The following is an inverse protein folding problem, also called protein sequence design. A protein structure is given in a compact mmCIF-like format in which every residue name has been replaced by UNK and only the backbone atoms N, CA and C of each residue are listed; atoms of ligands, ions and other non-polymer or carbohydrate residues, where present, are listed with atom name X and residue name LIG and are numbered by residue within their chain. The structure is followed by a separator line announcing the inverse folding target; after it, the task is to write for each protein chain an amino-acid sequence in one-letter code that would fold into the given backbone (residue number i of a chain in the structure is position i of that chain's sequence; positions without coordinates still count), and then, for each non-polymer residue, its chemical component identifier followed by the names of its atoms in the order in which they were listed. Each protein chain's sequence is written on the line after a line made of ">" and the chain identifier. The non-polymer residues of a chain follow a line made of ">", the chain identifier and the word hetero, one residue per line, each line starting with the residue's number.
data_IF_211803818886
#
_entry.id   IF_211803818886
#
_cell.length_a   1.000
_cell.length_b   1.000
_cell.length_c   1.000
_cell.angle_alpha   90.00
_cell.angle_beta   90.00
_cell.angle_gamma   90.00
#
_symmetry.space_group_name_H-M   'P 1'
#
loop_
_entity.id
_entity.type
_entity.pdbx_description
1 polymer ?
#
# COMPACT_ATOMS: atom_id res chain seq x y z
N UNK A 1 4.56 10.35 -34.38
CA UNK A 1 5.90 10.41 -34.09
C UNK A 1 6.89 8.96 -33.70
N UNK A 2 7.94 8.95 -34.59
CA UNK A 2 8.61 7.69 -34.49
C UNK A 2 9.54 7.07 -33.59
N UNK A 3 8.73 5.60 -32.84
CA UNK A 3 9.83 4.53 -31.53
C UNK A 3 10.83 5.10 -32.23
N UNK A 4 11.61 4.84 -33.07
CA UNK A 4 13.18 5.27 -33.42
C UNK A 4 13.72 6.33 -32.72
N UNK A 5 13.13 7.53 -33.47
CA UNK A 5 13.39 8.64 -32.89
C UNK A 5 13.52 9.00 -31.03
N UNK A 6 12.45 8.34 -30.59
CA UNK A 6 12.20 8.24 -28.88
C UNK A 6 13.26 7.65 -28.55
N UNK A 7 13.64 6.58 -28.87
CA UNK A 7 14.58 6.08 -28.09
C UNK A 7 16.04 6.36 -28.01
N UNK A 8 16.15 7.33 -29.58
CA UNK A 8 17.41 7.92 -29.75
C UNK A 8 17.60 9.21 -28.62
N UNK A 9 16.35 10.13 -28.78
CA UNK A 9 16.59 11.07 -27.50
C UNK A 9 17.13 10.34 -26.19
N UNK A 10 16.02 9.03 -25.57
CA UNK A 10 16.30 8.87 -24.31
C UNK A 10 17.81 8.24 -24.19
N UNK A 11 18.38 7.40 -25.00
CA UNK A 11 19.92 7.49 -25.55
C UNK A 11 20.69 8.55 -24.73
N UNK A 12 20.49 9.42 -25.99
CA UNK A 12 21.31 10.80 -26.06
C UNK A 12 21.19 11.64 -24.52
N UNK A 13 20.03 11.26 -24.23
CA UNK A 13 19.74 11.62 -22.45
C UNK A 13 20.51 10.39 -21.46
N UNK A 14 20.43 9.40 -21.53
CA UNK A 14 21.28 8.44 -20.81
C UNK A 14 22.51 8.94 -20.89
N UNK A 15 23.15 9.19 -22.19
CA UNK A 15 24.57 8.87 -22.63
C UNK A 15 25.00 10.56 -21.91
N UNK A 16 24.52 11.78 -22.27
CA UNK A 16 24.88 13.22 -21.20
C UNK A 16 24.98 13.22 -20.19
N UNK A 17 24.27 12.60 -19.54
CA UNK A 17 23.75 12.20 -17.83
C UNK A 17 25.10 11.41 -17.12
N UNK A 18 25.10 10.00 -18.10
CA UNK A 18 26.33 9.51 -17.91
C UNK A 18 27.78 10.48 -18.07
N UNK A 19 28.02 11.18 -18.86
CA UNK A 19 28.75 12.01 -19.33
C UNK A 19 28.76 12.95 -18.31
N UNK A 20 28.06 13.83 -17.53
CA UNK A 20 27.99 14.79 -16.67
C UNK A 20 28.39 14.61 -15.21
N UNK A 21 28.05 12.89 -15.02
CA UNK A 21 28.26 12.17 -14.20
C UNK A 21 29.52 11.46 -13.93
N UNK A 22 30.22 11.13 -15.17
CA UNK A 22 31.50 10.68 -15.17
C UNK A 22 32.43 10.56 -14.34
N UNK A 23 32.62 11.80 -13.17
CA UNK A 23 32.66 11.69 -12.00
C UNK A 23 32.13 11.46 -11.15
N UNK A 24 31.83 10.21 -10.83
CA UNK A 24 30.29 8.87 -10.26
C UNK A 24 30.34 9.72 -9.17
N UNK A 25 29.39 10.56 -8.89
CA UNK A 25 29.37 10.66 -7.10
C UNK A 25 29.33 9.60 -6.38
N UNK A 26 29.37 9.50 -5.11
CA UNK A 26 28.93 8.38 -4.40
C UNK A 26 27.75 8.06 -4.43
N UNK A 27 27.09 9.46 -3.87
CA UNK A 27 25.81 9.09 -3.96
C UNK A 27 25.02 8.42 -5.14
N UNK A 28 25.47 8.59 -6.30
CA UNK A 28 24.95 8.31 -7.80
C UNK A 28 25.23 6.98 -7.69
N UNK A 29 26.43 6.16 -7.35
CA UNK A 29 26.50 4.75 -7.06
C UNK A 29 25.39 4.25 -5.93
N UNK A 30 25.57 4.83 -4.71
CA UNK A 30 24.58 3.86 -4.03
C UNK A 30 22.95 4.31 -4.47
N UNK A 31 22.48 5.22 -4.87
CA UNK A 31 21.39 5.17 -5.70
C UNK A 31 20.90 4.26 -6.33
N UNK A 32 22.17 3.69 -7.31
CA UNK A 32 21.69 2.45 -8.31
C UNK A 32 21.63 1.43 -7.67
N UNK A 33 22.39 1.22 -6.12
CA UNK A 33 22.46 -0.11 -5.51
C UNK A 33 21.07 0.01 -4.44
N UNK A 34 20.81 1.21 -3.85
CA UNK A 34 19.61 0.97 -3.05
C UNK A 34 18.09 0.81 -4.69
N UNK A 35 18.05 1.28 -5.46
CA UNK A 35 17.41 0.93 -6.30
C UNK A 35 17.70 -0.43 -7.13
N UNK A 36 18.34 -1.07 -7.05
CA UNK A 36 18.77 -2.44 -7.44
C UNK A 36 17.80 -3.28 -6.51
N UNK A 37 17.87 -3.55 -5.26
CA UNK A 37 17.16 -3.39 -3.63
C UNK A 37 15.82 -3.64 -3.94
N UNK A 38 15.17 -3.25 -4.38
CA UNK A 38 14.07 -3.02 -5.04
C UNK A 38 13.48 -3.85 -5.76
N UNK A 39 12.59 -5.31 -5.52
CA UNK A 39 11.93 -6.18 -5.92
C UNK A 39 11.18 -5.38 -7.98
N UNK A 40 11.74 -6.19 -8.13
CA UNK A 40 11.42 -6.40 -10.08
C UNK A 40 11.67 -4.86 -10.98
N UNK A 41 12.77 -3.75 -9.97
CA UNK A 41 13.84 -2.84 -10.79
C UNK A 41 14.76 -3.66 -11.33
N UNK A 42 14.66 -3.29 -13.01
CA UNK A 42 16.25 -4.32 -13.15
C UNK A 42 17.25 -3.22 -13.60
N UNK A 43 18.50 -3.17 -14.29
CA UNK A 43 19.72 -2.35 -14.36
C UNK A 43 19.12 -1.31 -15.23
N UNK A 44 17.99 -1.67 -16.66
CA UNK A 44 18.25 -0.67 -17.18
C UNK A 44 16.64 0.10 -17.01
N UNK A 45 15.81 -0.07 -16.09
CA UNK A 45 14.69 0.07 -15.14
C UNK A 45 15.47 1.27 -14.14
N UNK A 46 16.56 0.18 -13.41
CA UNK A 46 17.24 1.55 -12.23
C UNK A 46 18.07 2.99 -12.84
N UNK A 47 18.76 3.22 -14.00
CA UNK A 47 19.23 4.02 -14.70
C UNK A 47 18.38 5.35 -15.70
N UNK A 48 17.01 4.40 -16.10
CA UNK A 48 15.62 5.10 -16.37
C UNK A 48 15.34 5.95 -14.96
N UNK A 49 14.65 5.31 -14.02
CA UNK A 49 14.67 5.64 -12.72
C UNK A 49 15.64 6.49 -12.17
N UNK A 50 16.68 6.79 -12.02
CA UNK A 50 17.97 7.97 -11.29
C UNK A 50 17.45 8.64 -12.56
N UNK A 51 18.10 8.84 -14.03
CA UNK A 51 18.15 9.49 -14.77
C UNK A 51 16.96 10.48 -14.97
N UNK A 52 15.43 10.01 -14.97
CA UNK A 52 14.63 10.30 -15.68
C UNK A 52 13.93 11.30 -13.60
N UNK A 53 14.11 10.86 -12.56
CA UNK A 53 13.80 11.51 -11.39
C UNK A 53 14.93 12.74 -11.29
N UNK A 54 16.05 12.57 -11.58
CA UNK A 54 17.55 13.84 -11.95
C UNK A 54 17.75 13.24 -9.81
N UNK A 55 16.98 13.84 -8.97
CA UNK A 55 16.99 13.94 -7.42
C UNK A 55 15.67 13.77 -6.59
N UNK A 56 15.82 12.91 -6.15
CA UNK A 56 14.81 12.85 -4.81
C UNK A 56 13.94 13.83 -4.07
N UNK A 57 15.28 14.71 -3.90
CA UNK A 57 15.28 15.94 -3.01
C UNK A 57 14.24 17.27 -3.14
N UNK A 58 14.25 17.13 -5.05
CA UNK A 58 13.19 18.04 -5.50
C UNK A 58 11.91 17.62 -4.65
N UNK A 59 10.93 16.53 -4.49
CA UNK A 59 10.12 16.48 -4.32
C UNK A 59 9.87 16.24 -2.27
N UNK A 60 8.87 17.09 -2.10
CA UNK A 60 8.62 17.14 -0.62
C UNK A 60 8.22 15.86 -0.45
N UNK A 61 7.28 15.36 -1.24
CA UNK A 61 6.18 13.84 -0.93
C UNK A 61 6.54 12.96 -1.66
N UNK A 62 5.74 11.95 -1.60
CA UNK A 62 5.85 11.03 -2.40
C UNK A 62 4.48 10.96 -3.63
N UNK A 63 3.78 11.95 -3.29
CA UNK A 63 2.71 12.40 -3.96
C UNK A 63 3.51 13.06 -5.33
N UNK A 64 4.08 13.76 -4.59
CA UNK A 64 4.64 15.12 -5.77
C UNK A 64 5.89 14.31 -6.81
N UNK A 65 6.76 13.13 -6.60
CA UNK A 65 6.98 12.22 -7.50
C UNK A 65 6.01 11.80 -8.57
N UNK A 66 4.84 11.01 -7.34
CA UNK A 66 3.91 9.96 -8.51
C UNK A 66 3.07 10.96 -9.33
N UNK A 67 2.84 12.32 -8.98
CA UNK A 67 2.65 13.23 -10.08
C UNK A 67 3.26 13.47 -11.35
N UNK A 68 4.96 13.58 -10.81
CA UNK A 68 5.80 13.95 -12.17
C UNK A 68 5.59 13.04 -12.51
N UNK A 69 5.53 11.60 -12.52
CA UNK A 69 5.70 10.15 -13.26
C UNK A 69 4.31 10.45 -13.96
N UNK A 70 3.24 11.54 -13.72
CA UNK A 70 1.86 11.04 -14.66
C UNK A 70 1.28 9.58 -13.95
N UNK A 71 1.58 9.23 -12.82
CA UNK A 71 0.56 7.39 -12.28
C UNK A 71 -0.85 8.35 -11.60
N UNK A 72 -1.06 9.61 -10.99
CA UNK A 72 -2.45 9.42 -10.66
C UNK A 72 -3.35 10.04 -11.25
N UNK A 73 -4.93 9.77 -10.81
CA UNK A 73 -5.64 9.59 -12.11
C UNK A 73 -5.90 11.18 -11.85
N UNK A 74 -6.79 11.80 -13.01
CA UNK A 74 -7.00 12.93 -13.47
C UNK A 74 -8.26 13.20 -12.74
N UNK A 75 -8.45 14.37 -11.85
CA UNK A 75 -9.55 14.85 -11.16
C UNK A 75 -10.81 15.89 -12.01
N UNK A 76 -11.34 15.35 -11.99
CA UNK A 76 -12.55 15.92 -13.44
C UNK A 76 -13.87 16.60 -12.08
N UNK A 77 -13.70 17.72 -11.90
CA UNK A 77 -14.57 18.69 -10.77
C UNK A 77 -15.85 20.22 -11.88
N UNK A 78 -16.87 19.70 -12.15
CA UNK A 78 -17.65 20.73 -12.45
C UNK A 78 -18.60 21.18 -11.94
N UNK A 79 -18.58 20.89 -10.47
CA UNK A 79 -20.04 21.25 -9.71
C UNK A 79 -19.69 20.85 -8.13
N UNK A 80 -21.09 20.79 -7.44
CA UNK A 80 -20.87 20.30 -6.29
C UNK A 80 -20.72 18.34 -5.79
N UNK A 81 -20.55 18.10 -6.93
CA UNK A 81 -20.71 16.43 -7.04
C UNK A 81 -19.42 15.99 -6.92
N UNK A 82 -19.13 14.86 -6.22
CA UNK A 82 -18.06 13.71 -5.39
C UNK A 82 -17.41 13.77 -6.61
N UNK A 83 -15.84 13.90 -6.04
CA UNK A 83 -14.55 13.64 -7.26
C UNK A 83 -14.67 12.07 -7.92
N UNK A 84 -14.90 12.52 -9.14
CA UNK A 84 -14.83 11.40 -10.30
C UNK A 84 -13.55 11.07 -10.53
N UNK A 85 -12.78 10.24 -10.22
CA UNK A 85 -11.94 9.90 -10.67
C UNK A 85 -11.64 9.38 -11.98
N UNK A 86 -10.71 10.28 -12.79
CA UNK A 86 -10.66 9.75 -14.50
C UNK A 86 -9.55 8.94 -14.81
N UNK A 87 -9.35 8.92 -16.27
CA UNK A 87 -7.93 8.26 -16.64
C UNK A 87 -6.88 8.59 -15.96
N UNK A 88 -5.69 7.91 -15.89
CA UNK A 88 -4.08 8.61 -15.18
C UNK A 88 -4.13 9.80 -16.10
N UNK A 89 -3.20 10.45 -15.13
CA UNK A 89 -2.99 11.85 -15.85
C UNK A 89 -1.70 11.82 -16.43
N UNK A 90 -1.89 11.54 -17.90
CA UNK A 90 -0.37 11.44 -19.11
C UNK A 90 0.56 12.60 -18.75
N UNK A 91 -0.04 14.18 -18.34
CA UNK A 91 0.91 14.56 -18.83
C UNK A 91 2.42 15.02 -18.06
N UNK A 92 2.68 14.37 -17.26
CA UNK A 92 3.69 13.86 -16.43
C UNK A 92 5.13 12.80 -17.01
N UNK A 93 6.05 12.90 -16.41
CA UNK A 93 7.27 12.14 -17.31
C UNK A 93 7.13 10.80 -17.71
N UNK A 94 6.80 10.41 -18.88
CA UNK A 94 6.57 9.05 -19.81
C UNK A 94 7.60 7.79 -19.56
N UNK A 95 8.94 8.48 -19.64
CA UNK A 95 9.76 7.57 -19.47
C UNK A 95 9.84 6.81 -17.82
N UNK A 96 9.92 7.80 -16.81
CA UNK A 96 9.58 7.10 -15.61
C UNK A 96 8.57 6.73 -15.35
N UNK A 97 7.27 6.95 -15.68
CA UNK A 97 6.12 6.04 -15.95
C UNK A 97 6.20 4.68 -16.60
N UNK A 98 6.54 4.43 -17.86
CA UNK A 98 7.29 3.29 -17.92
C UNK A 98 7.86 2.64 -17.14
N UNK A 99 8.70 3.10 -16.75
CA UNK A 99 10.40 2.34 -16.11
C UNK A 99 9.37 1.31 -14.79
N UNK A 100 8.92 2.41 -13.66
CA UNK A 100 8.18 2.14 -12.98
C UNK A 100 6.28 1.10 -12.94
N UNK A 101 6.14 1.44 -14.72
CA UNK A 101 4.66 0.36 -14.56
C UNK A 101 5.67 -1.15 -15.11
N UNK A 102 6.61 -1.01 -15.61
CA UNK A 102 7.96 -2.22 -16.04
C UNK A 102 7.96 -2.97 -14.70
N UNK A 103 8.29 -2.19 -13.74
CA UNK A 103 8.82 -2.90 -12.41
C UNK A 103 7.86 -3.36 -11.40
N UNK A 104 6.69 -2.39 -11.61
CA UNK A 104 5.37 -3.03 -11.02
C UNK A 104 4.65 -3.77 -11.48
N UNK A 105 4.78 -4.21 -12.73
CA UNK A 105 4.07 -5.55 -13.66
C UNK A 105 5.24 -7.01 -13.25
N UNK A 106 6.62 -6.55 -13.21
CA UNK A 106 7.90 -7.98 -12.53
C UNK A 106 7.15 -8.21 -11.04
N UNK A 107 7.05 -7.15 -10.18
CA UNK A 107 6.59 -7.40 -8.92
C UNK A 107 5.27 -8.57 -9.24
N UNK A 108 4.35 -8.08 -9.95
CA UNK A 108 3.11 -8.86 -9.85
C UNK A 108 3.53 -10.44 -10.35
N UNK A 109 4.13 -10.35 -11.66
CA UNK A 109 4.31 -11.81 -12.07
C UNK A 109 5.38 -13.12 -10.94
N UNK A 110 6.22 -12.10 -10.63
CA UNK A 110 6.97 -13.28 -9.77
C UNK A 110 6.77 -12.77 -8.07
N UNK A 111 5.90 -11.72 -7.84
CA UNK A 111 5.79 -12.28 -6.39
C UNK A 111 4.99 -11.90 -5.27
N UNK A 112 3.22 -11.78 -6.30
CA UNK A 112 2.05 -11.77 -6.34
C UNK A 112 1.60 -12.46 -5.11
N UNK A 113 2.17 -13.46 -5.35
CA UNK A 113 2.13 -14.99 -4.44
C UNK A 113 2.90 -14.51 -2.83
N UNK A 114 3.61 -13.95 -2.65
CA UNK A 114 4.83 -13.51 -1.40
C UNK A 114 3.94 -12.39 -0.61
N UNK A 115 4.60 -12.30 0.40
CA UNK A 115 4.50 -11.17 1.33
C UNK A 115 4.83 -9.61 0.93
N UNK A 116 5.50 -9.55 -0.57
CA UNK A 116 5.78 -8.38 -1.26
C UNK A 116 4.70 -7.71 -1.52
N UNK A 117 4.97 -5.86 -0.92
CA UNK A 117 4.21 -5.48 -0.60
C UNK A 117 3.51 -5.03 -2.10
N UNK A 118 4.01 -4.77 -2.89
CA UNK A 118 3.38 -4.71 -4.28
C UNK A 118 2.79 -4.95 -4.88
N UNK A 119 3.25 -6.35 -5.56
CA UNK A 119 2.91 -7.69 -6.21
C UNK A 119 1.31 -8.24 -5.45
N UNK A 120 1.79 -8.07 -4.25
CA UNK A 120 0.03 -8.83 -3.03
C UNK A 120 -0.64 -7.43 -3.52
N UNK A 121 -0.54 -6.52 -3.50
CA UNK A 121 -1.88 -5.33 -3.98
C UNK A 121 -2.14 -4.97 -5.33
N UNK A 122 -1.37 -5.70 -6.20
CA UNK A 122 -1.53 -5.51 -7.07
C UNK A 122 -2.89 -7.03 -7.52
N UNK A 123 -2.32 -8.06 -6.97
CA UNK A 123 -3.57 -9.41 -6.84
C UNK A 123 -4.39 -8.46 -6.17
N UNK A 124 -4.48 -8.35 -4.93
CA UNK A 124 -5.78 -8.23 -4.30
C UNK A 124 -7.09 -7.09 -5.00
N UNK A 125 -5.76 -6.12 -6.14
CA UNK A 125 -7.22 -5.19 -6.68
C UNK A 125 -7.69 -5.77 -8.32
N UNK A 126 -6.75 -6.90 -8.73
CA UNK A 126 -7.12 -7.81 -9.43
C UNK A 126 -8.37 -8.99 -9.54
N UNK A 127 -7.92 -9.51 -8.76
CA UNK A 127 -8.45 -10.94 -8.48
C UNK A 127 -9.60 -10.74 -7.38
N UNK A 128 -9.26 -9.56 -5.94
CA UNK A 128 -10.50 -9.34 -5.12
C UNK A 128 -11.06 -8.64 -5.18
N UNK A 129 -10.78 -7.79 -6.09
CA UNK A 129 -11.53 -6.35 -6.53
C UNK A 129 -12.27 -6.19 -7.80
N UNK A 130 -11.55 -7.22 -8.67
CA UNK A 130 -12.13 -6.93 -10.06
C UNK A 130 -11.42 -6.32 -10.99
N UNK A 131 -11.06 -5.54 -10.31
CA UNK A 131 -10.47 -4.31 -11.59
C UNK A 131 -9.39 -4.61 -12.37
N UNK A 132 -9.96 -4.03 -13.99
CA UNK A 132 -9.00 -4.50 -14.80
C UNK A 132 -7.47 -4.26 -14.66
N UNK A 133 -6.76 -5.23 -14.90
CA UNK A 133 -5.41 -5.53 -15.01
C UNK A 133 -4.27 -4.46 -14.85
N UNK A 134 -4.80 -3.99 -16.42
CA UNK A 134 -3.78 -2.40 -16.30
C UNK A 134 -3.65 -1.42 -15.26
N UNK A 135 -5.49 -0.97 -14.55
CA UNK A 135 -5.28 -0.39 -13.60
C UNK A 135 -4.82 -0.76 -12.65
N UNK A 136 -4.91 -1.77 -12.12
CA UNK A 136 -4.20 -2.94 -10.61
C UNK A 136 -2.62 -2.40 -10.74
N UNK A 137 -2.28 -2.77 -12.09
CA UNK A 137 -1.09 -2.47 -12.47
C UNK A 137 -0.48 -1.01 -12.23
N UNK A 138 -1.18 -0.07 -12.50
CA UNK A 138 -1.16 1.30 -12.42
C UNK A 138 -1.08 1.98 -10.87
N UNK A 139 -1.88 1.40 -10.09
CA UNK A 139 -2.06 1.30 -8.55
C UNK A 139 -0.43 1.21 -8.17
N UNK A 140 -0.50 -0.05 -8.64
CA UNK A 140 0.97 -0.97 -8.29
C UNK A 140 2.04 0.14 -8.25
N UNK A 141 2.16 0.33 -9.61
CA UNK A 141 3.17 1.49 -9.88
C UNK A 141 3.18 2.60 -8.75
N UNK A 142 2.29 3.07 -8.80
CA UNK A 142 2.11 4.50 -7.87
C UNK A 142 2.49 4.31 -6.44
N UNK A 143 2.37 2.21 -5.91
CA UNK A 143 2.77 2.13 -4.60
C UNK A 143 4.28 1.96 -4.37
N UNK A 144 4.77 1.63 -5.63
CA UNK A 144 6.66 1.08 -5.79
C UNK A 144 7.24 2.46 -5.57
N UNK A 145 6.47 3.41 -6.72
CA UNK A 145 7.17 5.14 -6.21
C UNK A 145 6.99 5.19 -5.46
N UNK A 146 5.92 4.85 -4.50
CA UNK A 146 5.91 5.59 -2.93
C UNK A 146 7.38 5.03 -2.16
N UNK A 147 7.60 3.62 -1.78
CA UNK A 147 8.59 3.09 -1.74
C UNK A 147 9.97 3.28 -2.36
N UNK A 148 9.79 3.71 -3.68
CA UNK A 148 11.01 4.33 -4.16
C UNK A 148 11.87 5.61 -3.76
N UNK A 149 10.66 6.55 -3.62
CA UNK A 149 10.75 7.73 -2.99
C UNK A 149 11.64 7.68 -1.41
N UNK A 150 11.13 6.19 -0.61
CA UNK A 150 11.44 6.73 0.64
C UNK A 150 12.80 6.13 0.88
N UNK A 151 12.95 5.05 -0.10
CA UNK A 151 14.57 4.00 -0.24
C UNK A 151 15.37 4.98 -0.29
N UNK A 152 14.80 5.86 -1.33
CA UNK A 152 16.44 6.94 -1.99
C UNK A 152 15.95 8.29 -0.66
N UNK A 153 15.11 8.82 -0.18
CA UNK A 153 14.75 9.51 1.00
C UNK A 153 15.60 9.06 2.18
N UNK A 154 15.63 8.44 2.20
CA UNK A 154 16.35 7.69 3.90
C UNK A 154 17.84 6.96 3.69
N UNK A 155 17.94 6.67 2.36
CA UNK A 155 19.04 6.11 2.18
C UNK A 155 19.33 5.08 3.03
N UNK A 156 18.00 3.86 2.86
CA UNK A 156 18.20 2.67 3.13
C UNK A 156 17.51 1.70 2.39
N UNK A 157 17.79 0.22 2.68
CA UNK A 157 17.38 -1.21 1.31
C UNK A 157 15.81 -0.58 1.39
N UNK A 158 15.92 -1.43 0.00
CA UNK A 158 14.08 -1.87 0.16
C UNK A 158 13.27 -2.38 1.63
N UNK A 159 14.03 -3.32 1.94
CA UNK A 159 13.34 -4.35 2.51
C UNK A 159 12.93 -3.25 4.22
N UNK A 160 14.15 -2.85 4.42
CA UNK A 160 14.09 -1.83 5.88
C UNK A 160 13.13 -0.80 5.35
N UNK A 161 12.63 -0.47 4.36
CA UNK A 161 11.61 0.64 4.49
C UNK A 161 10.38 0.24 4.01
N UNK A 162 10.07 -0.94 4.07
CA UNK A 162 9.45 -1.61 3.87
C UNK A 162 8.50 -2.49 5.11
N UNK A 163 9.41 -2.30 6.66
CA UNK A 163 9.32 -2.79 7.45
C UNK A 163 9.10 -1.88 8.43
N UNK A 164 9.65 -0.80 8.36
CA UNK A 164 9.55 0.62 8.98
C UNK A 164 7.89 0.93 8.44
N UNK A 165 7.35 1.32 6.94
CA UNK A 165 6.31 1.43 6.82
C UNK A 165 5.22 0.53 7.49
N UNK A 166 5.26 -0.95 7.42
CA UNK A 166 4.21 -1.65 7.58
C UNK A 166 4.48 -1.55 9.39
N UNK A 167 5.53 -1.01 10.47
CA UNK A 167 5.78 -0.50 11.49
C UNK A 167 4.45 0.37 12.00
N UNK A 168 5.06 1.72 11.48
CA UNK A 168 3.56 2.95 10.92
C UNK A 168 2.53 2.22 10.83
N UNK A 169 1.94 1.81 10.00
CA UNK A 169 0.80 1.59 9.75
C UNK A 169 0.21 0.61 11.07
N UNK A 170 0.96 -0.23 11.59
CA UNK A 170 0.06 -1.10 12.32
C UNK A 170 0.55 0.01 13.68
N UNK A 171 1.14 1.10 14.18
CA UNK A 171 1.15 1.81 15.25
C UNK A 171 -0.31 2.76 15.34
N UNK A 172 -0.41 3.11 13.92
CA UNK A 172 -1.64 4.23 13.47
C UNK A 172 -3.11 3.07 13.49
N UNK A 173 -3.19 2.00 13.37
CA UNK A 173 -4.24 1.21 13.32
C UNK A 173 -4.57 1.01 14.86
N UNK A 174 -3.31 0.82 15.95
CA UNK A 174 -3.58 0.50 17.11
C UNK A 174 -4.17 1.45 17.92
N UNK A 175 -3.25 2.44 17.44
CA UNK A 175 -4.14 3.88 17.95
C UNK A 175 -5.41 4.08 18.13
N UNK A 176 -5.87 4.18 16.83
CA UNK A 176 -7.31 3.87 16.26
C UNK A 176 -8.09 3.03 17.02
N UNK A 177 -7.78 1.92 17.38
CA UNK A 177 -8.07 0.88 18.20
C UNK A 177 -8.70 1.05 19.71
N UNK A 178 -7.66 1.51 20.42
CA UNK A 178 -7.45 2.00 21.45
C UNK A 178 -8.57 3.66 21.80
N UNK A 179 -8.41 4.18 20.49
CA UNK A 179 -9.22 5.68 20.78
C UNK A 179 -11.06 5.13 20.76
N UNK A 180 -10.78 4.11 19.85
CA UNK A 180 -12.35 3.28 19.49
C UNK A 180 -13.06 2.90 21.17
N UNK A 181 -11.69 1.83 21.99
CA UNK A 181 -12.33 1.07 23.16
C UNK A 181 -12.67 2.71 23.97
N UNK A 182 -11.69 3.19 23.91
CA UNK A 182 -11.75 4.68 25.17
C UNK A 182 -12.99 5.57 24.89
N UNK A 183 -13.35 5.53 23.91
CA UNK A 183 -15.01 6.28 23.52
C UNK A 183 -15.98 5.24 24.13
N UNK A 184 -15.73 4.04 23.93
CA UNK A 184 -17.32 2.88 24.51
C UNK A 184 -17.11 2.75 25.83
N UNK A 185 -15.64 3.25 26.85
CA UNK A 185 -15.80 2.79 28.23
C UNK A 185 -15.82 4.12 28.53
N UNK A 186 -16.13 5.71 27.86
CA UNK A 186 -16.50 6.38 28.68
C UNK A 186 -17.65 6.86 28.14
N UNK A 187 -18.38 6.48 27.02
CA UNK A 187 -19.90 7.07 26.52
C UNK A 187 -21.16 5.83 27.18
N UNK A 188 -20.85 4.62 27.70
CA UNK A 188 -21.79 3.54 28.09
C UNK A 188 -21.42 3.08 29.44
N UNK A 189 -22.53 3.09 29.49
CA UNK A 189 -22.55 1.55 31.08
C UNK A 189 -22.08 0.22 30.26
N UNK A 190 -22.20 -0.38 31.26
CA UNK A 190 -21.89 -1.75 30.43
C UNK A 190 -22.48 -2.48 29.35
N UNK A 191 -23.57 -1.83 29.28
CA UNK A 191 -24.94 -2.32 28.35
C UNK A 191 -24.51 -2.39 26.84
N UNK A 192 -23.42 -1.16 26.54
CA UNK A 192 -23.32 -1.08 25.16
C UNK A 192 -22.26 -1.51 24.78
N UNK A 193 -21.30 -2.55 25.96
CA UNK A 193 -20.31 -3.53 25.09
C UNK A 193 -21.00 -4.95 25.11
N UNK A 194 -22.20 -5.17 25.45
CA UNK A 194 -22.60 -6.06 25.42
C UNK A 194 -22.53 -6.65 24.44
N UNK A 195 -23.10 -6.13 22.75
CA UNK A 195 -23.21 -6.27 21.86
C UNK A 195 -22.01 -7.49 20.90
N UNK A 196 -20.97 -6.52 21.63
CA UNK A 196 -19.52 -6.75 21.38
C UNK A 196 -19.19 -8.22 21.54
N UNK A 197 -18.99 -7.94 23.38
CA UNK A 197 -19.24 -9.02 24.03
C UNK A 197 -19.72 -10.65 23.73
N UNK A 198 -21.20 -10.88 23.45
CA UNK A 198 -21.86 -11.63 22.91
C UNK A 198 -21.68 -11.72 21.51
N UNK A 199 -20.93 -10.50 20.49
CA UNK A 199 -20.73 -11.80 19.34
C UNK A 199 -19.35 -12.11 18.88
N UNK A 200 -18.42 -11.76 19.89
CA UNK A 200 -17.12 -12.32 20.15
C UNK A 200 -17.50 -13.81 21.18
N UNK A 201 -18.31 -13.79 21.79
CA UNK A 201 -18.95 -15.40 22.41
C UNK A 201 -19.30 -16.09 21.48
N UNK A 202 -20.18 -15.52 20.23
CA UNK A 202 -20.67 -16.72 19.00
C UNK A 202 -20.04 -16.69 18.54
N UNK A 203 -18.54 -16.26 18.26
CA UNK A 203 -17.66 -16.95 17.72
C UNK A 203 -17.10 -18.14 18.44
N UNK A 204 -16.92 -18.11 19.48
CA UNK A 204 -16.08 -18.74 19.78
C UNK A 204 -16.82 -20.10 20.50
N UNK A 205 -18.35 -20.33 20.55
CA UNK A 205 -18.85 -21.07 21.41
C UNK A 205 -18.49 -22.25 21.58
N UNK A 206 -18.34 -22.90 19.70
CA UNK A 206 -18.10 -24.66 20.03
C UNK A 206 -16.65 -24.44 20.40
N UNK A 207 -15.95 -24.23 20.92
CA UNK A 207 -14.66 -23.60 21.33
C UNK A 207 -14.41 -23.79 23.19
N UNK A 208 -15.91 -23.53 23.99
CA UNK A 208 -15.72 -23.29 25.14
C UNK A 208 -16.21 -24.47 25.87
N UNK A 209 -15.36 -24.77 26.71
CA UNK A 209 -15.99 -25.84 27.58
C UNK A 209 -17.01 -25.73 28.15
N UNK A 210 -17.75 -27.08 29.19
CA UNK A 210 -19.11 -26.86 29.36
C UNK A 210 -19.16 -25.37 30.62
N UNK A 211 -18.28 -25.67 31.18
CA UNK A 211 -18.23 -24.78 32.11
C UNK A 211 -18.06 -23.32 32.05
N UNK A 212 -17.41 -22.75 30.74
CA UNK A 212 -17.57 -21.55 30.26
C UNK A 212 -18.66 -21.40 29.34
N UNK A 213 -19.33 -22.07 28.87
CA UNK A 213 -20.72 -22.19 28.49
C UNK A 213 -21.68 -21.36 29.64
N UNK A 214 -21.58 -22.43 30.62
CA UNK A 214 -22.65 -21.95 31.63
C UNK A 214 -21.89 -20.16 32.16
N UNK A 215 -21.02 -19.84 32.27
CA UNK A 215 -20.27 -18.21 32.95
C UNK A 215 -21.16 -17.41 31.69
N UNK A 216 -20.82 -17.60 30.68
CA UNK A 216 -21.09 -17.31 29.51
C UNK A 216 -22.62 -16.79 29.51
N UNK A 217 -23.49 -18.42 30.08
CA UNK A 217 -25.12 -18.10 29.80
C UNK A 217 -25.35 -17.21 30.59
N UNK A 218 -24.75 -17.49 31.92
CA UNK A 218 -24.93 -16.43 33.29
C UNK A 218 -25.25 -15.05 33.11
N UNK A 219 -23.58 -15.24 32.40
CA UNK A 219 -23.20 -13.28 32.26
C UNK A 219 -24.33 -13.00 31.25
N UNK A 220 -24.78 -13.62 30.02
CA UNK A 220 -25.56 -12.96 29.55
C UNK A 220 -27.03 -12.83 30.04
N UNK A 221 -27.58 -13.81 30.77
CA UNK A 221 -28.93 -13.62 31.58
C UNK A 221 -28.84 -12.59 32.33
N UNK A 222 -27.96 -12.20 33.35
CA UNK A 222 -27.65 -10.89 33.61
C UNK A 222 -27.48 -9.64 33.01
N UNK A 223 -27.45 -9.74 31.95
CA UNK A 223 -27.18 -8.56 31.36
C UNK A 223 -28.64 -8.67 30.01
N UNK A 224 -29.21 -9.64 30.01
CA UNK A 224 -30.73 -9.51 29.71
C UNK A 224 -30.66 -9.72 28.13
N UNK A 225 -29.82 -10.41 27.81
CA UNK A 225 -29.36 -10.67 26.30
C UNK A 225 -29.18 -12.40 25.88
N UNK A 226 -30.82 -12.60 25.36
CA UNK A 226 -30.46 -14.41 25.19
C UNK A 226 -29.44 -14.84 24.29
N UNK A 227 -28.33 -15.46 24.07
CA UNK A 227 -26.79 -16.05 23.08
C UNK A 227 -27.63 -17.07 21.96
N UNK A 228 -27.77 -16.48 20.83
CA UNK A 228 -27.95 -17.92 19.87
C UNK A 228 -27.01 -18.43 19.84
N UNK A 229 -27.89 -19.93 20.05
CA UNK A 229 -27.47 -21.25 20.30
C UNK A 229 -26.42 -21.40 21.88
N UNK A 230 -27.18 -20.90 22.42
CA UNK A 230 -27.46 -21.51 24.41
C UNK A 230 -28.75 -21.18 24.58
N UNK A 231 -29.18 -22.61 24.84
CA UNK A 231 -30.37 -23.05 25.22
C UNK A 231 -30.41 -22.93 26.57
N UNK A 232 -31.79 -22.46 27.12
CA UNK A 232 -32.33 -22.47 28.25
C UNK A 232 -32.44 -24.08 28.74
N UNK A 233 -32.68 -24.98 27.93
CA UNK A 233 -32.53 -26.22 28.11
C UNK A 233 -31.71 -27.11 27.98
N UNK A 234 -30.44 -26.59 28.14
CA UNK A 234 -29.12 -27.21 28.14
C UNK A 234 -28.29 -27.07 29.48
N UNK A 235 -28.55 -25.76 30.35
CA UNK A 235 -27.84 -25.29 31.02
C UNK A 235 -28.30 -25.34 32.45
N UNK A 236 -29.91 -25.36 32.51
CA UNK A 236 -30.76 -25.52 33.45
C UNK A 236 -30.68 -26.60 34.57
#
# INVERSE_FOLDING_TARGET
>A
MNAKRIAKEFRVKVLKFGLEHTAVSSQFKTNLELLLSVPGVDIETTLTIVVEMVNVDFFWSPKGLARWAGLPPTVKQSGYRKRRNGHIYKGGNKWLRTAVWLAAKSCYIHLKDTDEPVGSFIKRLYKERNKHFLVAVTAGSRKLLTYIYYVLKSQKPYEKVVEIQQNEQRKVKNKRKLAKLHRLMNNSSLSELLPLVVKSLKREHNKLSETEKELAYEMACNLNVIPKGFSPNEYG
#
